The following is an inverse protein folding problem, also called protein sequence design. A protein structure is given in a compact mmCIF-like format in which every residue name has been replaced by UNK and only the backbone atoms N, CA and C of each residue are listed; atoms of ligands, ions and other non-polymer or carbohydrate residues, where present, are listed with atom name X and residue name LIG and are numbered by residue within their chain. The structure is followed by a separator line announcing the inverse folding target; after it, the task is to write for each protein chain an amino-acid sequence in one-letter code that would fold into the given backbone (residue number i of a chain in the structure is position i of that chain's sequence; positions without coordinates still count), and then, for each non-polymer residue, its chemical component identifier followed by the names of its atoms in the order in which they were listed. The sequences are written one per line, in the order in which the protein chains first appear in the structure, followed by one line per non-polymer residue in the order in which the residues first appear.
data_IF_451566043751
#
_entry.id   IF_451566043751
#
_cell.length_a   1.000
_cell.length_b   1.000
_cell.length_c   1.000
_cell.angle_alpha   90.00
_cell.angle_beta   90.00
_cell.angle_gamma   90.00
#
_symmetry.space_group_name_H-M   'P 1'
#
loop_
_entity.id
_entity.type
_entity.pdbx_description
1 polymer ?
#
# COMPACT_ATOMS: atom_id res chain seq x y z
N UNK A 1 -6.90 61.37 56.59
CA UNK A 1 -6.85 61.08 55.33
C UNK A 1 -5.14 60.45 54.57
N UNK A 2 -5.50 59.44 54.58
CA UNK A 2 -4.34 58.51 54.11
C UNK A 2 -4.17 58.42 52.69
N UNK A 3 -3.53 58.98 51.31
CA UNK A 3 -3.27 58.54 50.60
C UNK A 3 -2.56 57.27 49.95
N UNK A 4 -3.00 56.55 49.63
CA UNK A 4 -2.55 55.46 48.51
C UNK A 4 -2.01 55.54 47.55
N UNK A 5 -0.64 55.83 47.61
CA UNK A 5 0.08 55.65 46.53
C UNK A 5 0.18 54.58 45.53
N UNK A 6 -1.06 54.39 44.49
CA UNK A 6 -0.96 53.67 43.50
C UNK A 6 -0.03 53.10 42.42
N UNK A 7 1.29 52.72 43.02
CA UNK A 7 2.74 52.55 41.48
C UNK A 7 2.37 51.45 41.00
N UNK A 8 1.65 51.72 39.39
CA UNK A 8 1.51 50.89 38.31
C UNK A 8 2.83 50.51 38.15
N UNK A 9 3.28 49.61 38.23
CA UNK A 9 4.37 48.69 37.38
C UNK A 9 4.34 48.41 35.87
N UNK A 10 4.98 49.70 35.15
CA UNK A 10 5.38 49.43 33.85
C UNK A 10 6.02 48.14 33.46
N UNK A 11 5.12 47.09 32.92
CA UNK A 11 5.83 45.93 32.29
C UNK A 11 6.17 46.62 30.67
N UNK A 12 7.91 46.42 31.00
CA UNK A 12 8.90 47.30 30.08
C UNK A 12 8.93 45.86 29.28
N UNK A 13 7.94 45.93 28.27
CA UNK A 13 7.54 44.63 27.01
C UNK A 13 9.39 45.07 26.26
N UNK A 14 10.51 44.46 26.58
CA UNK A 14 11.35 43.94 25.92
C UNK A 14 11.24 43.06 24.57
N UNK A 15 11.57 44.12 23.49
CA UNK A 15 11.45 43.49 22.55
C UNK A 15 12.89 43.25 22.12
N UNK A 16 12.58 42.08 20.75
CA UNK A 16 13.70 41.32 20.35
C UNK A 16 14.74 41.98 19.58
N UNK A 17 15.79 41.36 20.62
CA UNK A 17 17.21 42.44 19.54
C UNK A 17 17.60 41.71 18.15
N UNK A 18 17.79 42.83 17.35
CA UNK A 18 18.48 41.60 16.00
C UNK A 18 19.51 41.01 15.90
N UNK A 19 20.01 40.51 17.21
CA UNK A 19 20.96 39.76 17.55
C UNK A 19 20.44 38.43 17.59
N UNK A 20 19.41 38.53 18.68
CA UNK A 20 18.69 37.35 19.34
C UNK A 20 18.17 36.42 17.54
N UNK A 21 17.66 37.60 17.07
CA UNK A 21 16.55 37.09 15.61
C UNK A 21 17.85 36.27 14.52
N UNK A 22 19.05 36.81 14.45
CA UNK A 22 19.93 36.70 13.72
C UNK A 22 20.81 35.29 13.81
N UNK A 23 20.53 34.48 15.55
CA UNK A 23 21.04 33.54 16.37
C UNK A 23 20.05 32.85 16.05
N UNK A 24 18.77 33.00 16.00
CA UNK A 24 17.63 32.32 16.08
C UNK A 24 17.29 31.80 14.57
N UNK A 25 17.26 32.38 13.28
CA UNK A 25 17.33 32.06 12.57
C UNK A 25 18.47 31.38 11.95
N UNK A 26 19.66 31.73 11.90
CA UNK A 26 20.52 30.89 12.03
C UNK A 26 20.74 29.11 12.57
N UNK A 27 20.00 29.08 13.94
CA UNK A 27 19.83 27.78 14.57
C UNK A 27 19.22 27.03 13.45
N UNK A 28 17.97 27.48 13.29
CA UNK A 28 16.77 27.08 12.63
C UNK A 28 17.37 26.62 10.99
N UNK A 29 17.91 27.42 10.76
CA UNK A 29 18.93 27.03 9.19
C UNK A 29 19.53 25.87 9.51
N UNK A 30 20.46 25.61 10.62
CA UNK A 30 21.51 24.14 10.06
C UNK A 30 20.12 23.40 10.68
N UNK A 31 19.59 23.28 11.61
CA UNK A 31 18.14 22.42 11.88
C UNK A 31 17.45 21.89 10.83
N UNK A 32 16.87 22.58 9.54
CA UNK A 32 16.52 22.34 8.20
C UNK A 32 17.36 21.71 7.44
N UNK A 33 18.74 22.09 7.74
CA UNK A 33 19.35 21.78 6.65
C UNK A 33 19.53 20.21 6.76
N UNK A 34 20.04 19.31 8.44
CA UNK A 34 19.64 17.83 8.52
C UNK A 34 18.40 17.42 8.84
N UNK A 35 17.44 18.40 8.50
CA UNK A 35 15.91 17.76 9.10
C UNK A 35 15.50 16.84 7.31
N UNK A 36 16.05 18.02 6.57
CA UNK A 36 15.21 17.57 5.10
C UNK A 36 15.75 16.44 4.50
N UNK A 37 17.26 16.01 4.14
CA UNK A 37 17.48 14.98 3.65
C UNK A 37 16.94 13.60 4.95
N UNK A 38 16.88 13.64 5.61
CA UNK A 38 16.72 12.48 6.66
C UNK A 38 14.89 12.21 6.55
N UNK A 39 13.91 13.01 6.03
CA UNK A 39 13.09 12.51 5.60
C UNK A 39 12.39 12.02 4.09
N UNK A 40 13.94 12.10 3.49
CA UNK A 40 13.67 11.65 2.28
C UNK A 40 14.14 9.55 2.28
N UNK A 41 14.86 10.21 3.47
CA UNK A 41 15.83 8.90 3.20
C UNK A 41 14.67 7.11 3.90
N UNK A 42 13.90 8.46 5.02
CA UNK A 42 12.66 7.22 5.75
C UNK A 42 11.37 7.03 4.36
N UNK A 43 11.18 8.17 3.78
CA UNK A 43 10.71 7.44 2.49
C UNK A 43 10.46 7.14 1.63
N UNK A 44 12.42 6.44 1.68
CA UNK A 44 12.89 6.05 0.63
C UNK A 44 12.99 3.93 1.38
N UNK A 45 12.75 4.10 2.88
CA UNK A 45 12.50 2.83 3.22
C UNK A 45 11.18 2.46 3.59
N UNK A 46 9.92 3.27 3.39
CA UNK A 46 9.38 2.76 3.20
C UNK A 46 8.44 2.41 1.84
N UNK A 47 9.00 2.96 0.48
CA UNK A 47 8.47 2.21 -0.93
C UNK A 47 9.25 0.84 -0.43
N UNK A 48 10.94 0.91 -0.13
CA UNK A 48 11.19 -0.79 0.00
C UNK A 48 10.56 -1.82 0.70
N UNK A 49 10.31 -1.32 1.48
CA UNK A 49 9.60 -2.04 2.56
C UNK A 49 7.82 -2.95 1.73
N UNK A 50 7.38 -1.38 1.56
CA UNK A 50 6.24 -2.02 0.25
C UNK A 50 6.47 -2.66 -0.68
N UNK A 51 7.63 -2.31 -1.31
CA UNK A 51 7.74 -3.14 -2.24
C UNK A 51 8.27 -5.18 -2.08
N UNK A 52 8.78 -5.00 -1.15
CA UNK A 52 9.29 -6.54 0.17
C UNK A 52 7.96 -6.97 0.12
N UNK A 53 6.98 -6.32 1.00
CA UNK A 53 5.49 -6.63 1.39
C UNK A 53 4.88 -7.11 0.39
N UNK A 54 4.57 -6.66 -0.63
CA UNK A 54 4.16 -6.84 -2.24
C UNK A 54 4.97 -8.25 -2.66
N UNK A 55 5.69 -8.36 -2.75
CA UNK A 55 6.83 -9.85 -2.96
C UNK A 55 6.26 -10.86 -1.99
N UNK A 56 6.69 -10.57 -0.93
CA UNK A 56 6.37 -12.02 0.51
C UNK A 56 4.83 -11.98 -0.08
N UNK A 57 3.96 -11.28 -0.27
CA UNK A 57 2.60 -11.80 -0.74
C UNK A 57 2.47 -12.43 -1.82
N UNK A 58 3.06 -12.61 -2.71
CA UNK A 58 3.36 -12.66 -4.34
C UNK A 58 3.45 -14.42 -4.01
N UNK A 59 4.81 -14.65 -3.12
CA UNK A 59 5.75 -15.87 -2.73
C UNK A 59 4.36 -16.77 -1.57
N UNK A 60 3.96 -15.93 -1.67
CA UNK A 60 2.41 -16.75 -0.39
C UNK A 60 1.70 -16.73 -1.20
N UNK A 61 1.06 -16.16 -1.80
CA UNK A 61 -0.21 -16.50 -3.03
C UNK A 61 -0.12 -17.58 -3.65
N UNK A 62 1.31 -17.34 -4.69
CA UNK A 62 1.69 -18.87 -5.11
C UNK A 62 2.27 -19.92 -4.67
N UNK A 63 2.21 -20.46 -3.40
CA UNK A 63 2.31 -21.46 -2.26
C UNK A 63 1.08 -21.93 -2.03
N UNK A 64 0.22 -21.23 -1.81
CA UNK A 64 -1.32 -21.26 -1.48
C UNK A 64 -2.46 -21.87 -2.84
N UNK A 65 -1.69 -20.89 -3.94
CA UNK A 65 -2.78 -21.65 -4.93
C UNK A 65 -2.17 -22.98 -5.58
N UNK A 66 -1.22 -23.06 -5.30
CA UNK A 66 -0.59 -24.25 -5.46
C UNK A 66 -1.13 -25.24 -4.39
N UNK A 67 -1.34 -25.37 -3.51
CA UNK A 67 -1.95 -25.90 -2.54
C UNK A 67 -3.17 -26.12 -2.25
N UNK A 68 -3.95 -24.99 -2.82
CA UNK A 68 -5.83 -24.97 -2.28
C UNK A 68 -6.25 -24.97 -3.70
N UNK A 69 -7.54 -25.26 -3.48
CA UNK A 69 -8.25 -24.97 -4.86
C UNK A 69 -8.62 -23.04 -5.24
N UNK A 70 -8.01 -22.23 -3.99
CA UNK A 70 -8.24 -20.42 -4.45
C UNK A 70 -6.89 -19.80 -3.98
N UNK A 71 -6.09 -19.11 -4.34
CA UNK A 71 -5.34 -18.84 -3.91
C UNK A 71 -5.08 -17.48 -4.61
N UNK A 72 -5.83 -16.30 -3.72
CA UNK A 72 -6.14 -15.01 -4.53
C UNK A 72 -5.30 -13.73 -3.62
N UNK A 73 -4.50 -13.14 -3.82
CA UNK A 73 -3.95 -12.05 -3.09
C UNK A 73 -4.57 -10.12 -3.59
N UNK A 74 -5.35 -9.50 -2.38
CA UNK A 74 -5.61 -8.25 -3.07
C UNK A 74 -4.91 -7.19 -2.75
N UNK A 75 -4.51 -6.43 -4.07
CA UNK A 75 -4.02 -5.03 -2.88
C UNK A 75 -4.73 -4.49 -3.29
N UNK A 76 -5.35 -3.25 -2.33
CA UNK A 76 -5.84 -2.39 -2.18
C UNK A 76 -5.61 -0.80 -1.65
N UNK A 77 -6.43 0.15 -1.83
CA UNK A 77 -6.21 1.33 -1.71
C UNK A 77 -6.92 1.74 -0.70
N UNK A 78 -6.59 2.14 0.37
CA UNK A 78 -8.14 2.89 1.30
C UNK A 78 -7.47 4.44 1.97
N UNK A 79 -8.24 5.10 2.37
CA UNK A 79 -7.73 6.37 2.94
C UNK A 79 -6.73 6.44 3.89
N UNK A 80 -6.94 5.00 4.65
CA UNK A 80 -5.70 4.84 5.55
C UNK A 80 -4.10 4.23 5.01
N UNK A 81 -3.82 4.18 3.39
CA UNK A 81 -2.84 3.67 2.90
C UNK A 81 -3.33 2.58 2.28
N UNK A 82 -2.27 1.34 1.79
CA UNK A 82 -2.17 0.22 1.21
C UNK A 82 -2.63 -0.48 2.02
N UNK A 83 -3.32 -1.93 1.49
CA UNK A 83 -3.52 -3.32 2.56
C UNK A 83 -3.54 -4.23 1.14
N UNK A 84 -2.70 -5.45 1.74
CA UNK A 84 -3.12 -6.58 1.78
C UNK A 84 -3.94 -7.64 2.03
N UNK A 85 -4.59 -8.52 1.36
CA UNK A 85 -5.61 -9.23 2.20
C UNK A 85 -5.49 -10.69 1.00
N UNK A 86 -5.42 -12.07 1.48
CA UNK A 86 -5.79 -13.01 0.80
C UNK A 86 -6.79 -13.54 0.96
N UNK A 87 -7.51 -14.29 -0.13
CA UNK A 87 -8.40 -15.47 0.19
C UNK A 87 -8.02 -16.40 -0.44
N UNK A 88 -8.27 -17.33 0.38
CA UNK A 88 -7.61 -19.07 0.18
C UNK A 88 -8.72 -19.90 0.44
N UNK A 89 -9.08 -20.83 -0.45
CA UNK A 89 -10.38 -21.79 -0.64
C UNK A 89 -9.47 -23.03 -0.65
N UNK A 90 -9.49 -24.13 0.51
CA UNK A 90 -8.92 -25.61 0.45
C UNK A 90 -10.30 -26.46 -0.04
N UNK A 91 -11.63 -25.91 -1.20
CA UNK A 91 -12.53 -26.94 -1.37
C UNK A 91 -13.43 -27.93 -0.95
N UNK A 92 -12.88 -27.70 0.93
CA UNK A 92 -13.55 -28.57 1.79
C UNK A 92 -14.70 -27.99 2.11
N UNK A 93 -16.07 -28.32 2.50
CA UNK A 93 -16.89 -27.84 2.70
C UNK A 93 -16.86 -28.03 4.57
N UNK A 94 -16.66 -26.50 5.51
CA UNK A 94 -16.84 -26.36 6.55
C UNK A 94 -15.97 -25.30 6.66
N UNK A 95 -14.40 -25.41 5.97
CA UNK A 95 -13.04 -24.62 6.48
C UNK A 95 -13.27 -22.95 5.47
N UNK A 96 -14.22 -22.65 5.79
CA UNK A 96 -14.24 -21.19 5.24
C UNK A 96 -13.46 -20.00 5.41
N UNK A 97 -12.36 -19.98 4.66
CA UNK A 97 -11.67 -19.15 5.09
C UNK A 97 -11.60 -17.51 4.85
N UNK A 98 -12.55 -17.17 5.60
CA UNK A 98 -13.34 -15.73 5.14
C UNK A 98 -11.94 -14.64 5.48
N UNK A 99 -11.63 -14.39 4.75
CA UNK A 99 -10.08 -13.20 4.77
C UNK A 99 -11.10 -12.04 5.86
N UNK A 100 -11.23 -12.12 7.44
CA UNK A 100 -11.79 -10.86 7.78
C UNK A 100 -11.24 -9.91 7.82
N UNK A 101 -11.81 -8.72 8.20
CA UNK A 101 -11.30 -6.93 7.98
C UNK A 101 -10.30 -6.95 8.77
N UNK A 102 -9.76 -8.12 9.65
CA UNK A 102 -8.95 -7.91 10.77
C UNK A 102 -7.31 -8.48 10.37
N UNK A 103 -7.66 -9.59 9.16
CA UNK A 103 -6.56 -10.03 8.13
C UNK A 103 -5.87 -9.38 7.36
N UNK A 104 -6.06 -8.04 6.98
CA UNK A 104 -5.44 -7.00 6.27
C UNK A 104 -3.77 -6.65 6.48
N UNK A 105 -3.26 -6.81 5.94
CA UNK A 105 -1.93 -6.80 6.49
C UNK A 105 -1.61 -5.22 5.49
N UNK A 106 -1.29 -3.91 6.74
CA UNK A 106 -0.86 -2.94 5.94
C UNK A 106 0.38 -2.89 5.22
N UNK A 107 0.46 -2.51 4.31
CA UNK A 107 1.82 -2.17 3.63
C UNK A 107 2.37 -0.90 3.49
N UNK A 108 1.84 -0.10 3.47
CA UNK A 108 2.17 1.25 2.79
C UNK A 108 1.26 2.51 3.47
N UNK A 109 1.53 4.05 3.84
CA UNK A 109 1.06 4.92 3.59
C UNK A 109 0.17 5.40 3.04
N UNK A 110 -0.84 6.22 2.88
CA UNK A 110 -1.71 6.72 1.82
C UNK A 110 -0.77 7.74 0.91
N UNK A 111 0.21 8.29 1.46
CA UNK A 111 0.94 9.05 0.81
C UNK A 111 2.04 7.82 0.03
N UNK A 112 2.32 7.19 -0.08
CA UNK A 112 2.99 6.15 -1.02
C UNK A 112 2.30 5.95 -2.03
N UNK A 113 2.75 6.17 -3.69
CA UNK A 113 2.28 6.09 -4.77
C UNK A 113 2.46 4.84 -5.46
N UNK A 114 1.15 3.64 -5.76
CA UNK A 114 1.23 2.21 -6.29
C UNK A 114 0.36 2.63 -7.32
N UNK A 115 1.00 2.11 -8.41
CA UNK A 115 0.73 1.32 -9.75
C UNK A 115 0.44 0.39 -10.42
N UNK A 116 0.11 -0.31 -11.46
CA UNK A 116 0.10 -1.30 -11.93
C UNK A 116 0.23 -1.22 -13.58
N UNK A 117 1.15 -1.83 -14.62
CA UNK A 117 0.63 -1.61 -15.59
C UNK A 117 0.34 -2.99 -16.43
N UNK A 118 -0.46 -2.97 -17.05
CA UNK A 118 -1.00 -4.49 -17.92
C UNK A 118 -0.73 -5.42 -19.04
N UNK A 119 -0.22 -6.14 -19.45
CA UNK A 119 -0.06 -6.91 -20.58
C UNK A 119 -0.68 -5.96 -22.24
N UNK A 120 -2.06 -4.75 -21.97
CA UNK A 120 -2.09 -3.92 -23.35
C UNK A 120 -1.07 -2.84 -23.44
N UNK A 121 -0.61 -2.44 -21.75
CA UNK A 121 -0.05 -1.21 -21.86
C UNK A 121 -0.79 -0.36 -21.12
N UNK A 122 -1.50 -0.90 -20.69
CA UNK A 122 -2.41 0.42 -19.40
C UNK A 122 -1.90 0.15 -18.09
N UNK A 123 -1.95 2.24 -17.99
CA UNK A 123 -1.22 1.60 -16.32
C UNK A 123 -2.58 2.72 -15.53
N UNK A 124 -2.45 1.44 -14.44
CA UNK A 124 -3.54 2.01 -13.54
C UNK A 124 -3.03 2.30 -11.73
N UNK A 125 -3.46 3.87 -11.30
CA UNK A 125 -3.13 4.11 -10.13
C UNK A 125 -4.31 3.87 -9.19
N UNK A 126 -3.43 3.06 -8.30
CA UNK A 126 -4.56 2.58 -7.55
C UNK A 126 -5.39 3.91 -6.05
N UNK A 127 -4.09 4.57 -6.19
CA UNK A 127 -4.51 6.06 -5.44
C UNK A 127 -5.42 6.79 -6.18
N UNK A 128 -5.53 6.75 -7.37
CA UNK A 128 -6.27 7.65 -8.21
C UNK A 128 -7.23 7.01 -9.00
N UNK A 129 -8.26 7.49 -9.78
CA UNK A 129 -9.17 7.31 -10.86
C UNK A 129 -10.45 6.24 -9.86
N UNK A 130 -11.10 5.26 -10.49
CA UNK A 130 -12.23 4.57 -10.43
C UNK A 130 -11.50 2.94 -9.73
N UNK A 131 -10.16 2.77 -10.31
CA UNK A 131 -9.66 1.01 -9.81
C UNK A 131 -8.58 1.59 -8.32
N UNK A 132 -9.40 1.43 -7.53
CA UNK A 132 -8.35 0.75 -6.25
C UNK A 132 -8.10 -0.33 -5.60
N UNK A 133 -8.25 -1.35 -6.08
CA UNK A 133 -7.59 -2.63 -5.78
C UNK A 133 -7.00 -3.54 -6.72
N UNK A 134 -6.15 -4.41 -6.95
CA UNK A 134 -5.22 -5.28 -8.04
C UNK A 134 -5.73 -6.76 -7.35
N UNK A 135 -6.18 -7.31 -8.30
CA UNK A 135 -6.41 -9.06 -7.87
C UNK A 135 -5.30 -9.61 -8.28
N UNK A 136 -4.55 -10.60 -7.49
CA UNK A 136 -3.73 -11.41 -8.82
C UNK A 136 -3.62 -12.88 -7.85
N UNK A 137 -3.95 -13.73 -8.76
CA UNK A 137 -3.84 -14.94 -8.36
C UNK A 137 -3.42 -16.15 -9.52
N UNK A 138 -2.98 -17.05 -9.42
CA UNK A 138 -2.15 -18.21 -10.19
C UNK A 138 -2.72 -19.44 -10.73
N UNK A 139 -2.43 -19.76 -11.88
CA UNK A 139 -3.14 -21.14 -12.17
C UNK A 139 -2.73 -22.53 -11.25
N UNK A 140 -3.06 -23.21 -10.49
CA UNK A 140 -2.71 -24.30 -9.67
C UNK A 140 -1.97 -25.22 -10.75
N UNK A 141 -1.90 -25.76 -11.59
CA UNK A 141 -0.99 -26.68 -12.40
C UNK A 141 0.51 -26.48 -13.04
N UNK A 142 0.19 -24.74 -13.20
CA UNK A 142 1.40 -24.45 -13.93
C UNK A 142 1.86 -23.66 -13.22
N UNK A 143 1.30 -23.18 -12.18
CA UNK A 143 2.37 -21.98 -10.85
C UNK A 143 2.04 -20.42 -11.63
N UNK A 144 1.58 -20.41 -13.67
CA UNK A 144 1.87 -18.84 -13.94
C UNK A 144 0.83 -18.24 -13.94
N UNK A 145 0.66 -16.91 -13.71
CA UNK A 145 -0.19 -15.86 -13.55
C UNK A 145 -1.22 -16.04 -14.35
N UNK A 146 -2.69 -15.98 -13.66
CA UNK A 146 -3.76 -15.75 -14.24
C UNK A 146 -4.35 -14.39 -14.74
N UNK A 147 -5.13 -13.92 -15.76
CA UNK A 147 -5.30 -12.62 -16.06
C UNK A 147 -6.16 -11.61 -15.08
N UNK A 148 -5.84 -10.31 -14.85
CA UNK A 148 -6.56 -9.51 -13.82
C UNK A 148 -7.63 -9.73 -13.90
N UNK A 149 -8.40 -9.96 -12.62
CA UNK A 149 -9.41 -10.13 -12.57
C UNK A 149 -10.30 -8.23 -13.10
N UNK A 150 -10.52 -7.91 -13.58
CA UNK A 150 -11.23 -6.60 -13.90
C UNK A 150 -12.95 -6.46 -13.03
N UNK A 151 -13.40 -6.07 -12.43
CA UNK A 151 -14.10 -6.34 -10.97
C UNK A 151 -13.84 -6.72 -9.83
N UNK A 152 -14.40 -5.86 -8.48
CA UNK A 152 -14.81 -6.59 -7.23
C UNK A 152 -15.71 -7.94 -7.43
N UNK A 153 -14.39 -9.15 -7.13
CA UNK A 153 -15.73 -9.75 -6.52
C UNK A 153 -15.66 -9.19 -5.20
N UNK A 154 -17.21 -9.19 -4.87
CA UNK A 154 -17.32 -8.81 -3.45
C UNK A 154 -17.12 -10.00 -2.85
N UNK A 155 -16.95 -9.72 -1.34
CA UNK A 155 -16.85 -11.18 -0.58
C UNK A 155 -18.36 -11.68 -0.64
N UNK A 156 -19.02 -10.98 -1.15
CA UNK A 156 -20.82 -11.22 -1.45
C UNK A 156 -21.26 -12.23 -2.62
N UNK A 157 -20.33 -11.77 -3.21
CA UNK A 157 -20.53 -12.28 -4.83
C UNK A 157 -19.88 -13.90 -4.63
N UNK A 158 -18.80 -13.87 -3.88
CA UNK A 158 -17.83 -14.94 -3.43
C UNK A 158 -18.59 -16.33 -2.79
N UNK A 159 -19.12 -15.76 -1.55
CA UNK A 159 -20.63 -16.49 -1.06
C UNK A 159 -21.08 -16.86 -1.17
N UNK A 160 -22.42 -16.00 -2.46
CA UNK A 160 -23.56 -16.25 -2.65
C UNK A 160 -23.06 -17.22 -4.22
N UNK A 161 -22.04 -17.38 -4.87
CA UNK A 161 -21.22 -18.80 -5.29
C UNK A 161 -20.88 -20.08 -4.83
N UNK A 162 -20.22 -19.91 -3.61
CA UNK A 162 -20.21 -21.26 -2.85
C UNK A 162 -21.39 -21.58 -2.00
N UNK A 163 -22.45 -20.52 -1.69
CA UNK A 163 -23.63 -20.77 -1.47
C UNK A 163 -24.45 -21.68 -2.25
N UNK A 164 -24.48 -20.96 -3.51
CA UNK A 164 -24.82 -22.13 -4.79
C UNK A 164 -24.46 -23.35 -4.95
N UNK A 165 -22.89 -23.84 -4.49
CA UNK A 165 -22.69 -24.96 -4.79
C UNK A 165 -21.91 -24.79 -6.56
N UNK A 166 -22.08 -23.48 -6.95
CA UNK A 166 -21.49 -23.25 -8.06
C UNK A 166 -19.38 -22.84 -7.76
N UNK A 167 -19.13 -23.33 -9.00
CA UNK A 167 -17.35 -23.28 -9.14
C UNK A 167 -17.58 -21.90 -8.78
N UNK A 168 -16.36 -21.33 -8.12
CA UNK A 168 -15.47 -20.31 -8.25
C UNK A 168 -14.79 -19.93 -9.72
N UNK A 169 -15.10 -19.07 -10.91
CA UNK A 169 -14.55 -19.33 -12.43
C UNK A 169 -13.13 -18.61 -12.42
N UNK A 170 -12.41 -19.98 -12.19
CA UNK A 170 -10.92 -19.50 -12.09
C UNK A 170 -10.63 -19.51 -13.51
N UNK A 171 -11.26 -19.44 -14.71
CA UNK A 171 -11.03 -19.20 -16.14
C UNK A 171 -11.05 -17.78 -16.32
N UNK A 172 -10.37 -16.84 -16.33
CA UNK A 172 -10.42 -15.45 -16.52
C UNK A 172 -10.10 -14.99 -18.20
N UNK A 173 -10.65 -14.32 -18.48
CA UNK A 173 -10.34 -13.80 -19.90
C UNK A 173 -9.73 -11.84 -19.41
N UNK A 174 -8.75 -11.87 -20.11
CA UNK A 174 -8.09 -10.42 -19.98
C UNK A 174 -6.81 -10.35 -19.96
N UNK A 175 -6.27 -9.00 -19.73
CA UNK A 175 -5.24 -8.38 -19.54
C UNK A 175 -4.43 -9.42 -17.94
N UNK A 176 -3.10 -9.21 -18.80
CA UNK A 176 -2.00 -9.76 -17.34
C UNK A 176 -1.56 -8.90 -16.40
N UNK A 177 -1.16 -8.63 -15.62
CA UNK A 177 -0.47 -7.59 -14.47
C UNK A 177 1.41 -7.97 -15.31
N UNK A 178 1.81 -6.86 -15.75
CA UNK A 178 3.44 -7.11 -16.22
C UNK A 178 4.15 -6.19 -15.27
N UNK A 179 3.46 -5.17 -14.25
CA UNK A 179 4.32 -4.73 -13.34
C UNK A 179 3.86 -4.41 -12.58
N UNK A 180 4.60 -4.12 -10.91
CA UNK A 180 3.70 -3.17 -10.02
C UNK A 180 4.90 -1.96 -9.95
N UNK A 181 4.23 -0.96 -9.34
CA UNK A 181 5.44 0.18 -9.38
C UNK A 181 4.97 0.79 -7.93
N UNK A 182 6.00 0.67 -7.28
CA UNK A 182 5.94 1.47 -5.96
C UNK A 182 6.62 2.71 -5.73
N UNK A 183 6.08 3.87 -5.33
CA UNK A 183 7.01 5.49 -5.56
C UNK A 183 6.84 6.17 -4.55
N UNK A 184 7.73 6.79 -3.74
CA UNK A 184 7.41 8.10 -2.79
C UNK A 184 9.06 8.30 -2.43
N UNK A 185 8.86 9.30 -2.06
CA UNK A 185 10.49 9.78 -1.84
C UNK A 185 11.08 10.01 -2.56
N UNK A 186 11.08 10.22 -3.91
CA UNK A 186 12.32 10.14 -4.46
C UNK A 186 12.46 8.84 -4.94
N UNK A 187 12.18 7.78 -4.35
CA UNK A 187 12.63 6.18 -4.56
C UNK A 187 11.64 5.44 -5.00
N UNK A 188 12.04 4.67 -6.37
CA UNK A 188 11.04 3.74 -7.26
C UNK A 188 11.32 2.45 -7.00
N UNK A 189 10.78 1.55 -7.04
CA UNK A 189 10.59 0.02 -7.14
C UNK A 189 9.58 -0.24 -7.93
N UNK A 190 10.48 -1.23 -9.09
CA UNK A 190 9.13 -1.97 -10.13
C UNK A 190 9.74 -3.21 -9.79
N UNK A 191 8.63 -4.06 -9.86
CA UNK A 191 8.40 -5.19 -10.14
C UNK A 191 7.71 -6.00 -10.76
N UNK A 192 8.58 -6.80 -11.61
CA UNK A 192 8.30 -7.07 -13.29
C UNK A 192 7.35 -8.53 -12.93
N UNK A 193 6.44 -9.11 -13.33
CA UNK A 193 5.81 -9.76 -13.12
C UNK A 193 5.73 -11.18 -14.62
N UNK A 194 6.52 -12.30 -14.44
CA UNK A 194 6.40 -13.41 -15.62
C UNK A 194 5.49 -13.45 -15.39
N UNK A 195 4.63 -13.93 -16.25
CA UNK A 195 2.83 -14.25 -16.19
C UNK A 195 2.69 -15.73 -16.73
N UNK A 196 3.91 -16.05 -17.78
CA UNK A 196 4.23 -17.82 -17.93
C UNK A 196 5.04 -18.58 -17.16
N UNK A 197 5.58 -18.00 -15.89
CA UNK A 197 6.39 -18.55 -14.58
C UNK A 197 5.85 -18.51 -13.56
N UNK A 198 4.66 -17.52 -13.49
CA UNK A 198 4.88 -16.87 -11.62
C UNK A 198 5.58 -16.49 -11.44
N UNK A 199 6.91 -15.91 -11.91
CA UNK A 199 7.90 -15.20 -11.03
C UNK A 199 7.55 -13.93 -11.36
N UNK A 200 8.71 -13.50 -10.59
CA UNK A 200 8.85 -11.89 -10.69
C UNK A 200 10.32 -11.34 -10.41
N UNK A 201 10.77 -10.31 -11.15
CA UNK A 201 11.65 -9.38 -10.83
C UNK A 201 11.57 -8.51 -9.87
N UNK A 202 12.58 -7.80 -9.16
CA UNK A 202 12.59 -6.59 -8.12
C UNK A 202 13.74 -5.49 -8.65
N UNK A 203 13.43 -4.35 -9.32
CA UNK A 203 14.37 -3.66 -9.02
C UNK A 203 14.59 -2.25 -8.65
#
# INVERSE_FOLDING_TARGET
MKDRDRTTAEKKNKGFTLVELVVVISILAILLGILVPSVNSILGFRVQRAADSICTALDKTHTEAMNRLVGEMKLEYTDQGYFISYYLDRGKSGEKSHVSEEDREKIAPAGTRISYADSTGATYNLWEGSVHSLILTYDRATGSFLPIQTGTFSEKDILGLLEQGKDIPLTRTGAYCDSITVKGGGKIRVITLHKDTGKYDKK
#
